data_IF_744700215317
#
_entry.id   IF_744700215317
#
_cell.length_a   1.000
_cell.length_b   1.000
_cell.length_c   1.000
_cell.angle_alpha   90.00
_cell.angle_beta   90.00
_cell.angle_gamma   90.00
#
_symmetry.space_group_name_H-M   'P 1'
#
loop_
_entity.id
_entity.type
_entity.pdbx_description
1 polymer ?
#
# COMPACT_ATOMS: atom_id res chain seq x y z
N UNK A 1 -12.79 -10.13 -2.34
CA UNK A 1 -14.04 -10.76 -2.83
C UNK A 1 -14.33 -9.34 -3.61
N UNK A 2 -15.11 -9.64 -4.81
CA UNK A 2 -15.03 -9.00 -5.51
C UNK A 2 -16.92 -8.67 -5.20
N UNK A 3 -17.33 -7.38 -5.27
CA UNK A 3 -19.02 -7.38 -4.88
C UNK A 3 -19.82 -6.87 -6.12
N UNK A 4 -20.16 -8.24 -6.44
CA UNK A 4 -20.98 -8.14 -7.46
C UNK A 4 -21.01 -7.51 -8.59
N UNK A 5 -21.12 -8.24 -10.00
CA UNK A 5 -21.39 -7.69 -10.98
C UNK A 5 -22.54 -7.38 -11.42
N UNK A 6 -21.93 -5.80 -12.25
CA UNK A 6 -22.99 -4.69 -12.67
C UNK A 6 -23.30 -4.79 -14.20
N UNK A 7 -24.49 -4.87 -14.83
CA UNK A 7 -24.68 -4.48 -15.84
C UNK A 7 -25.02 -2.59 -16.26
N UNK A 8 -24.02 -1.41 -16.91
CA UNK A 8 -24.61 -0.26 -17.67
C UNK A 8 -26.13 -0.87 -17.94
N UNK A 9 -26.91 0.21 -17.76
CA UNK A 9 -28.23 0.79 -18.53
C UNK A 9 -27.96 1.13 -20.00
N UNK A 10 -27.22 1.73 -19.69
CA UNK A 10 -26.62 2.72 -21.23
C UNK A 10 -25.97 2.80 -21.91
N UNK A 11 -24.80 1.94 -22.01
CA UNK A 11 -24.27 0.93 -23.07
C UNK A 11 -23.87 -0.10 -22.57
N UNK A 12 -24.70 -1.27 -21.48
CA UNK A 12 -25.12 -2.51 -21.92
C UNK A 12 -23.49 -3.02 -21.08
N UNK A 13 -22.51 -2.51 -20.73
CA UNK A 13 -21.25 -3.29 -20.35
C UNK A 13 -21.94 -3.76 -19.63
N UNK A 14 -20.87 -4.90 -18.95
CA UNK A 14 -20.78 -5.62 -17.84
C UNK A 14 -19.49 -5.69 -17.35
N UNK A 15 -19.17 -4.98 -16.04
CA UNK A 15 -18.36 -4.71 -15.21
C UNK A 15 -18.39 -4.86 -13.57
N UNK A 16 -17.29 -5.15 -13.05
CA UNK A 16 -17.25 -5.49 -11.22
C UNK A 16 -16.90 -4.03 -10.82
N UNK A 17 -16.87 -4.20 -9.73
CA UNK A 17 -16.46 -3.02 -8.64
C UNK A 17 -15.85 -3.37 -7.33
N UNK A 18 -14.86 -3.23 -6.92
CA UNK A 18 -14.56 -2.79 -5.68
C UNK A 18 -14.33 -1.65 -4.51
N UNK A 19 -14.66 -1.81 -3.61
CA UNK A 19 -14.60 -0.66 -2.53
C UNK A 19 -13.16 -0.17 -2.12
N UNK A 20 -12.79 0.50 -2.09
CA UNK A 20 -11.49 0.86 -2.00
C UNK A 20 -12.02 1.47 -0.30
N UNK A 21 -11.50 0.84 0.98
CA UNK A 21 -11.60 1.19 2.52
C UNK A 21 -10.30 1.40 2.46
N UNK A 22 -10.27 1.87 3.65
CA UNK A 22 -9.26 3.07 4.50
C UNK A 22 -8.63 4.24 3.82
N UNK A 23 -9.52 5.16 3.03
CA UNK A 23 -9.60 6.72 2.58
C UNK A 23 -9.51 7.54 4.59
N UNK A 24 -8.31 7.34 5.14
CA UNK A 24 -8.18 8.29 6.18
C UNK A 24 -8.85 9.36 6.02
N UNK A 25 -9.94 9.72 6.47
CA UNK A 25 -10.77 10.66 6.84
C UNK A 25 -12.02 11.12 5.86
N UNK A 26 -12.44 9.71 5.12
CA UNK A 26 -13.51 9.81 4.79
C UNK A 26 -14.95 9.25 5.28
N UNK A 27 -15.99 10.36 5.75
CA UNK A 27 -17.19 10.28 6.13
C UNK A 27 -18.25 8.99 5.56
N UNK A 28 -18.55 8.39 6.40
CA UNK A 28 -19.83 7.49 5.85
C UNK A 28 -20.64 8.23 4.81
N UNK A 29 -20.86 8.05 3.43
CA UNK A 29 -21.16 9.06 2.17
C UNK A 29 -21.88 8.16 1.17
N UNK A 30 -22.92 8.48 0.40
CA UNK A 30 -23.38 7.83 -0.71
C UNK A 30 -22.29 7.90 -2.15
N UNK A 31 -21.70 7.11 -2.10
CA UNK A 31 -20.86 6.87 -2.89
C UNK A 31 -21.43 6.21 -4.23
N UNK A 32 -20.70 7.07 -5.78
CA UNK A 32 -21.30 6.71 -7.47
C UNK A 32 -20.10 5.38 -7.12
N UNK A 33 -21.07 4.44 -7.77
CA UNK A 33 -20.52 3.31 -8.72
C UNK A 33 -20.83 3.35 -10.36
N UNK A 34 -19.69 4.19 -10.79
CA UNK A 34 -19.70 4.99 -12.55
C UNK A 34 -19.07 3.22 -13.23
N UNK A 35 -19.93 3.36 -14.44
CA UNK A 35 -19.41 2.07 -15.70
C UNK A 35 -18.58 2.77 -16.24
N UNK A 36 -17.12 1.70 -16.26
CA UNK A 36 -16.03 2.26 -16.79
C UNK A 36 -15.97 2.86 -18.33
N UNK A 37 -17.12 2.54 -18.74
CA UNK A 37 -16.74 2.51 -20.51
C UNK A 37 -17.52 4.04 -20.50
N UNK A 38 -18.59 4.20 -19.79
CA UNK A 38 -19.71 5.68 -20.45
C UNK A 38 -19.64 6.97 -18.65
N UNK A 39 -18.98 6.38 -17.91
CA UNK A 39 -18.94 7.29 -16.79
C UNK A 39 -20.37 7.15 -16.30
N UNK A 40 -21.43 6.88 -16.98
CA UNK A 40 -22.62 6.68 -16.25
C UNK A 40 -22.84 6.07 -14.86
N UNK A 41 -23.89 6.72 -13.97
CA UNK A 41 -23.68 6.27 -12.21
C UNK A 41 -24.46 5.39 -12.54
N UNK A 42 -24.28 4.25 -12.25
CA UNK A 42 -25.37 3.06 -12.56
C UNK A 42 -26.15 3.04 -11.41
N UNK A 43 -25.38 2.94 -10.01
CA UNK A 43 -26.02 2.80 -8.10
C UNK A 43 -25.07 3.40 -7.30
N UNK A 44 -25.73 4.06 -6.51
CA UNK A 44 -24.72 5.04 -5.15
C UNK A 44 -25.40 4.01 -4.32
N UNK A 45 -23.71 3.44 -3.13
CA UNK A 45 -24.18 3.07 -1.89
C UNK A 45 -23.23 3.70 -0.78
N UNK A 46 -23.71 3.56 0.18
CA UNK A 46 -23.38 4.23 1.28
C UNK A 46 -21.74 3.47 1.70
N UNK A 47 -20.59 4.27 1.85
CA UNK A 47 -19.44 3.90 1.80
C UNK A 47 -18.30 4.70 2.68
N UNK A 48 -17.61 4.57 2.85
CA UNK A 48 -16.60 4.87 3.64
C UNK A 48 -15.03 5.21 2.94
N UNK A 49 -14.98 4.91 1.63
CA UNK A 49 -14.64 5.16 0.99
C UNK A 49 -14.79 5.22 -0.34
N UNK A 50 -14.17 4.96 -1.88
CA UNK A 50 -14.66 4.76 -2.93
C UNK A 50 -15.09 3.38 -4.06
N UNK A 51 -15.77 3.56 -4.87
CA UNK A 51 -15.85 2.42 -6.07
C UNK A 51 -15.11 2.35 -7.07
N UNK A 52 -14.36 1.88 -7.27
CA UNK A 52 -13.39 1.49 -8.75
C UNK A 52 -14.10 0.27 -9.23
N UNK A 53 -14.15 0.29 -10.79
CA UNK A 53 -14.73 -0.22 -11.43
C UNK A 53 -13.78 -1.30 -12.40
N UNK A 54 -14.18 -2.22 -13.08
CA UNK A 54 -13.51 -3.07 -14.05
C UNK A 54 -14.12 -3.71 -14.76
N UNK A 55 -13.90 -4.13 -15.94
CA UNK A 55 -14.10 -3.94 -17.48
C UNK A 55 -14.24 -5.81 -16.86
N UNK A 56 -15.29 -6.17 -17.36
CA UNK A 56 -15.73 -8.09 -17.36
C UNK A 56 -14.32 -8.73 -18.20
N UNK A 57 -13.99 -8.15 -19.34
CA UNK A 57 -13.09 -8.96 -20.14
C UNK A 57 -11.55 -8.49 -19.94
N UNK A 58 -11.30 -7.75 -18.91
CA UNK A 58 -10.22 -7.58 -18.32
C UNK A 58 -10.33 -8.24 -17.08
N UNK A 59 -11.12 -9.04 -16.25
CA UNK A 59 -11.16 -9.79 -15.21
C UNK A 59 -11.15 -11.23 -15.48
N UNK A 60 -11.88 -11.49 -16.31
CA UNK A 60 -11.77 -12.80 -16.90
C UNK A 60 -10.35 -13.21 -17.61
N UNK A 61 -9.30 -12.52 -18.09
CA UNK A 61 -8.13 -12.78 -18.96
C UNK A 61 -7.16 -12.42 -17.47
N UNK A 62 -7.54 -12.00 -16.35
CA UNK A 62 -6.81 -11.80 -14.87
C UNK A 62 -6.84 -12.98 -14.10
N UNK A 63 -6.58 -14.19 -14.50
CA UNK A 63 -5.48 -14.53 -13.30
C UNK A 63 -4.61 -13.53 -13.04
N UNK A 64 -4.55 -12.39 -12.24
CA UNK A 64 -4.26 -11.26 -11.77
C UNK A 64 -3.08 -11.64 -10.73
N UNK A 65 -1.80 -12.20 -11.61
CA UNK A 65 -0.83 -12.02 -11.40
C UNK A 65 -0.44 -10.23 -11.26
N UNK A 66 -1.30 -9.70 -9.46
CA UNK A 66 -0.68 -8.46 -9.52
C UNK A 66 0.58 -8.21 -9.48
N UNK A 67 0.82 -7.54 -10.82
CA UNK A 67 2.43 -7.84 -11.00
C UNK A 67 3.34 -7.53 -10.35
N UNK A 68 3.79 -8.69 -10.09
CA UNK A 68 5.42 -8.46 -9.26
C UNK A 68 6.66 -7.95 -10.28
N UNK A 69 6.28 -6.49 -10.26
CA UNK A 69 7.51 -6.06 -10.76
C UNK A 69 8.82 -6.39 -10.16
N UNK A 70 9.66 -7.22 -10.94
CA UNK A 70 10.68 -7.68 -10.61
C UNK A 70 11.24 -7.04 -9.46
N UNK A 71 11.41 -7.61 -8.34
CA UNK A 71 11.89 -7.03 -7.59
C UNK A 71 13.26 -6.95 -7.68
N UNK A 72 13.70 -5.50 -7.61
CA UNK A 72 15.28 -4.93 -7.59
C UNK A 72 16.58 -5.59 -7.19
N UNK A 73 17.30 -6.30 -7.72
CA UNK A 73 17.77 -7.25 -7.00
C UNK A 73 19.05 -6.98 -5.83
N UNK A 74 19.19 -5.55 -5.70
CA UNK A 74 20.05 -4.55 -5.32
C UNK A 74 19.41 -3.21 -5.15
N UNK A 75 19.65 -3.00 -3.61
CA UNK A 75 18.85 -1.44 -3.45
C UNK A 75 20.66 -0.51 -2.67
N UNK A 76 20.01 0.74 -3.20
CA UNK A 76 21.16 1.34 -2.78
C UNK A 76 20.55 2.86 -1.69
N UNK A 77 21.28 2.91 -0.56
CA UNK A 77 21.42 4.06 0.64
C UNK A 77 21.76 5.22 -0.22
N UNK A 78 20.57 5.92 -0.18
CA UNK A 78 21.08 7.77 -0.85
C UNK A 78 21.49 8.77 0.18
N UNK A 79 21.81 7.95 1.44
CA UNK A 79 22.71 9.07 2.12
C UNK A 79 24.04 8.83 2.57
N UNK A 80 24.04 6.77 2.28
CA UNK A 80 25.48 6.93 2.74
C UNK A 80 26.07 5.89 1.37
N UNK A 81 25.28 6.24 0.44
CA UNK A 81 25.68 5.06 -0.96
C UNK A 81 26.07 3.74 -0.69
N UNK A 82 25.32 3.26 0.44
CA UNK A 82 25.77 1.45 0.26
C UNK A 82 24.99 0.67 -0.31
N UNK A 83 25.48 -0.18 -0.95
CA UNK A 83 24.40 -1.09 -1.96
C UNK A 83 24.22 -2.66 -0.86
N UNK A 84 22.77 -2.71 -1.12
CA UNK A 84 22.62 -3.75 -0.04
C UNK A 84 21.99 -4.90 -1.33
N UNK A 85 21.67 -6.36 -0.99
CA UNK A 85 20.83 -7.31 -1.49
C UNK A 85 19.22 -7.00 -1.47
N UNK A 86 18.06 -7.66 -2.21
CA UNK A 86 16.97 -7.62 -1.88
C UNK A 86 16.94 -8.68 -0.45
N UNK A 87 17.67 -9.59 -0.73
CA UNK A 87 17.45 -10.40 0.80
C UNK A 87 17.74 -9.49 2.17
N UNK A 88 18.70 -8.67 1.94
CA UNK A 88 19.24 -7.44 2.98
C UNK A 88 17.94 -6.37 3.06
N UNK A 89 17.50 -5.94 2.03
CA UNK A 89 16.34 -4.89 2.17
C UNK A 89 15.26 -5.20 3.33
N UNK A 90 14.60 -6.77 2.69
CA UNK A 90 14.20 -7.21 3.36
C UNK A 90 13.38 -7.45 4.75
N UNK A 91 15.13 -8.18 5.20
CA UNK A 91 15.18 -8.10 6.37
C UNK A 91 15.38 -6.81 7.28
N UNK A 92 15.29 -5.37 6.61
CA UNK A 92 15.31 -4.38 7.24
C UNK A 92 14.36 -3.89 7.39
N UNK A 93 13.38 -4.05 6.11
CA UNK A 93 11.73 -4.13 6.58
C UNK A 93 11.47 -4.74 7.68
N UNK A 94 11.49 -6.36 7.53
CA UNK A 94 10.85 -6.91 9.01
C UNK A 94 12.01 -7.19 10.18
N UNK A 95 12.63 -6.38 10.33
CA UNK A 95 13.55 -5.73 11.79
C UNK A 95 13.00 -4.46 12.36
N UNK A 96 12.17 -3.22 11.24
CA UNK A 96 11.52 -2.46 11.24
C UNK A 96 10.05 -2.92 12.21
N UNK A 97 9.22 -4.02 11.20
CA UNK A 97 7.99 -3.78 11.66
C UNK A 97 7.76 -5.25 13.08
N UNK A 98 8.71 -5.45 13.28
CA UNK A 98 9.41 -6.25 14.43
C UNK A 98 9.30 -4.89 15.51
N UNK A 99 10.09 -4.12 15.71
CA UNK A 99 10.26 -2.45 16.39
C UNK A 99 8.72 -2.39 16.62
N UNK A 100 8.20 -2.10 15.77
CA UNK A 100 6.82 -1.57 15.84
C UNK A 100 5.38 -2.20 16.17
N UNK A 101 5.56 -3.42 16.46
CA UNK A 101 4.88 -4.46 16.52
C UNK A 101 4.88 -5.05 17.48
N UNK A 102 6.02 -5.16 18.04
CA UNK A 102 6.52 -6.11 19.70
C UNK A 102 5.75 -5.46 20.60
N UNK A 103 5.80 -6.22 21.42
CA UNK A 103 4.68 -6.08 22.62
C UNK A 103 5.18 -4.83 23.40
N UNK A 104 4.42 -4.23 23.16
CA UNK A 104 5.23 -2.80 24.31
C UNK A 104 5.23 -3.16 25.62
N UNK A 105 6.84 -2.74 25.73
CA UNK A 105 7.23 -2.93 27.34
C UNK A 105 6.62 -2.16 27.76
N UNK A 106 5.48 -1.77 28.54
CA UNK A 106 4.53 -0.90 29.32
C UNK A 106 5.11 -0.27 30.42
N UNK A 107 6.48 -0.15 30.63
CA UNK A 107 7.10 0.32 31.47
C UNK A 107 7.91 1.20 31.64
N UNK A 108 7.90 1.74 30.45
CA UNK A 108 9.02 2.88 29.67
C UNK A 108 7.96 4.57 29.31
N UNK A 109 6.91 4.05 29.66
CA UNK A 109 6.15 5.21 29.30
C UNK A 109 5.75 6.25 30.44
N UNK A 110 6.81 6.14 31.44
CA UNK A 110 6.97 6.79 32.89
C UNK A 110 7.98 7.46 33.47
N UNK A 111 8.67 7.66 32.85
CA UNK A 111 9.49 8.69 33.49
C UNK A 111 11.69 8.44 32.99
N UNK A 112 11.71 9.26 32.10
CA UNK A 112 13.37 10.07 32.50
C UNK A 112 13.11 10.62 30.78
N UNK A 113 13.06 12.38 31.13
CA UNK A 113 14.59 13.15 31.05
C UNK A 113 15.44 12.52 32.05
N UNK A 114 16.52 11.99 31.25
CA UNK A 114 17.54 11.82 31.36
C UNK A 114 18.56 12.07 30.12
N UNK A 115 19.22 13.28 30.09
CA UNK A 115 20.36 13.79 28.93
C UNK A 115 21.43 12.70 29.59
N UNK A 116 21.84 11.37 28.72
CA UNK A 116 23.10 11.24 28.65
C UNK A 116 23.41 11.17 27.23
N UNK A 117 24.47 12.37 27.25
CA UNK A 117 25.23 12.30 25.38
C UNK A 117 25.96 11.13 25.59
N UNK A 118 25.40 10.80 23.80
CA UNK A 118 25.77 9.82 23.48
C UNK A 118 25.80 10.11 21.58
N UNK A 119 26.68 11.02 21.25
CA UNK A 119 26.70 11.59 20.08
C UNK A 119 26.83 10.40 18.60
N UNK A 120 26.68 9.29 19.08
CA UNK A 120 26.36 8.32 18.18
C UNK A 120 25.63 7.34 17.80
N UNK A 121 24.27 8.15 17.53
CA UNK A 121 23.07 7.68 16.94
C UNK A 121 22.49 8.23 15.71
N UNK A 122 24.09 9.32 14.77
CA UNK A 122 23.32 9.66 13.37
C UNK A 122 23.52 8.30 12.41
N UNK A 123 23.19 7.02 12.64
CA UNK A 123 23.23 5.65 11.60
C UNK A 123 22.61 4.65 12.02
N UNK A 124 21.16 5.72 12.05
CA UNK A 124 20.13 4.21 12.03
C UNK A 124 19.94 4.67 10.42
N UNK A 125 20.56 3.60 9.66
CA UNK A 125 19.70 3.62 8.09
C UNK A 125 18.79 3.10 8.42
N UNK A 126 17.82 3.89 7.71
CA UNK A 126 16.61 3.49 7.53
C UNK A 126 16.25 2.46 6.53
N UNK A 127 15.36 1.73 6.18
CA UNK A 127 14.64 0.83 5.19
C UNK A 127 14.33 1.99 4.07
N UNK A 128 13.79 2.83 4.34
CA UNK A 128 13.22 4.06 3.76
C UNK A 128 14.07 5.02 3.06
N UNK A 129 15.60 4.72 3.37
CA UNK A 129 16.69 5.50 2.86
C UNK A 129 17.52 4.73 1.36
N UNK A 130 16.64 2.87 0.93
CA UNK A 130 16.91 2.44 0.08
C UNK A 130 16.21 2.36 -1.25
N UNK A 131 16.69 3.10 -2.43
CA UNK A 131 15.86 3.08 -3.43
C UNK A 131 16.67 2.03 -4.41
N UNK A 132 15.63 1.29 -4.90
CA UNK A 132 16.29 0.15 -6.49
C UNK A 132 17.32 0.72 -6.84
N UNK A 133 18.15 -0.31 -7.34
CA UNK A 133 19.83 0.54 -7.80
C UNK A 133 19.73 -1.15 -8.85
N UNK A 134 20.13 -0.88 -10.43
CA UNK A 134 20.36 -1.42 -11.22
C UNK A 134 22.16 -1.02 -11.85
N UNK A 135 23.22 -1.60 -11.92
CA UNK A 135 24.23 -1.16 -12.28
C UNK A 135 24.40 -1.43 -14.39
N UNK A 136 24.36 -0.42 -14.52
CA UNK A 136 24.33 -0.01 -15.86
C UNK A 136 25.71 -0.91 -16.41
#
# INVERSE_FOLDING_TARGET
MLDDKLKCPQCQTKFYYNEVTNVVHHRKKEMPIRCPQCDYTVKKKLSHGYFVTYKEEEFENKNVDLGQEPLPEQYKNIKTGAIISSEDYQRLIEENDRLLNGPMSSELMGGANMLLENEELNSSESYEDYVPYHED
#
